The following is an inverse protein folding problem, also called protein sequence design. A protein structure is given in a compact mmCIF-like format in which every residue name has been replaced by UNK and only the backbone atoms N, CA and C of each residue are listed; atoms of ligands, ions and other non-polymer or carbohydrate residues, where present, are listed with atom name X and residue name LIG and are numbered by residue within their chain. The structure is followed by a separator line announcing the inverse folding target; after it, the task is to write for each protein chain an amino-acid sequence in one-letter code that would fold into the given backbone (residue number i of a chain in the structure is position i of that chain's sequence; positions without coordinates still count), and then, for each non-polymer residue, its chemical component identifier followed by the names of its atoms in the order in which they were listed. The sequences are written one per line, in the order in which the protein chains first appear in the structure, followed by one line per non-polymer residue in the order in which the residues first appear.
data_IF_089159455245
#
_entry.id   IF_089159455245
#
_cell.length_a   1.000
_cell.length_b   1.000
_cell.length_c   1.000
_cell.angle_alpha   90.00
_cell.angle_beta   90.00
_cell.angle_gamma   90.00
#
_symmetry.space_group_name_H-M   'P 1'
#
loop_
_entity.id
_entity.type
_entity.pdbx_description
1 polymer ?
#
# COMPACT_ATOMS: atom_id res chain seq x y z
N UNK A 1 7.17 -14.63 9.67
CA UNK A 1 6.45 -13.13 10.26
C UNK A 1 7.41 -12.15 9.45
N UNK A 2 9.16 -12.72 9.45
CA UNK A 2 9.63 -11.72 8.83
C UNK A 2 9.80 -11.33 7.56
N UNK A 3 9.60 -12.58 6.34
CA UNK A 3 9.25 -12.88 5.25
C UNK A 3 7.89 -11.86 4.67
N UNK A 4 6.91 -11.93 5.20
CA UNK A 4 6.02 -10.91 5.30
C UNK A 4 5.78 -9.59 4.70
N UNK A 5 6.76 -9.10 6.64
CA UNK A 5 6.95 -7.80 6.79
C UNK A 5 8.13 -6.93 5.43
N UNK A 6 8.86 -7.98 5.20
CA UNK A 6 9.57 -7.30 4.10
C UNK A 6 8.77 -7.04 2.77
N UNK A 7 8.45 -7.84 2.63
CA UNK A 7 7.70 -8.27 1.59
C UNK A 7 6.32 -6.58 1.44
N UNK A 8 5.80 -6.84 2.42
CA UNK A 8 5.13 -5.17 2.48
C UNK A 8 5.44 -4.22 2.65
N UNK A 9 6.89 -3.86 2.92
CA UNK A 9 7.39 -2.60 3.30
C UNK A 9 7.83 -2.39 1.11
N UNK A 10 8.29 -3.23 0.23
CA UNK A 10 8.05 -3.43 -0.63
C UNK A 10 7.31 -3.02 -1.70
N UNK A 11 5.92 -3.72 -1.12
CA UNK A 11 4.80 -3.05 -2.00
C UNK A 11 3.97 -1.38 -1.69
N UNK A 12 4.92 -1.60 -0.55
CA UNK A 12 4.62 0.14 0.27
C UNK A 12 5.34 0.80 -0.23
N UNK A 13 7.24 0.69 -0.90
CA UNK A 13 7.99 1.54 -1.60
C UNK A 13 7.19 1.82 -3.02
N UNK A 14 7.04 0.48 -3.60
CA UNK A 14 6.57 0.32 -4.79
C UNK A 14 5.25 1.22 -4.99
N UNK A 15 4.34 1.21 -4.31
CA UNK A 15 2.80 1.85 -4.31
C UNK A 15 3.12 3.26 -4.34
N UNK A 16 4.21 3.86 -3.45
CA UNK A 16 4.38 5.05 -3.35
C UNK A 16 5.23 6.19 -5.01
N UNK A 17 5.95 5.05 -5.31
CA UNK A 17 6.76 5.49 -6.69
C UNK A 17 5.70 5.41 -7.45
N UNK A 18 4.50 4.27 -7.52
CA UNK A 18 3.58 4.54 -8.76
C UNK A 18 2.58 5.49 -8.47
N UNK A 19 2.01 5.98 -7.32
CA UNK A 19 1.49 6.96 -6.41
C UNK A 19 2.13 8.59 -7.23
N UNK A 20 3.10 8.64 -7.13
CA UNK A 20 3.62 9.66 -7.54
C UNK A 20 3.66 9.70 -8.79
N UNK A 21 3.77 8.79 -9.77
CA UNK A 21 3.81 8.71 -10.96
C UNK A 21 2.75 8.74 -11.47
N UNK A 22 1.63 8.36 -10.95
CA UNK A 22 0.03 8.57 -10.83
C UNK A 22 -0.45 10.12 -11.30
N UNK A 23 -0.16 10.88 -10.30
CA UNK A 23 -0.38 12.34 -10.47
C UNK A 23 0.63 13.51 -11.50
N UNK A 24 1.26 12.83 -12.50
CA UNK A 24 0.98 13.34 -13.95
C UNK A 24 0.14 13.14 -14.92
N UNK A 25 -0.84 11.59 -14.84
CA UNK A 25 -1.50 11.21 -16.02
C UNK A 25 -2.54 12.19 -16.15
N UNK A 26 -2.37 12.52 -17.30
CA UNK A 26 -3.55 13.41 -17.52
C UNK A 26 -4.78 12.58 -18.50
N UNK A 27 -4.58 11.46 -18.26
CA UNK A 27 -5.64 10.06 -19.13
C UNK A 27 -7.14 9.91 -18.44
N UNK A 28 -8.01 9.70 -18.98
CA UNK A 28 -9.74 9.38 -18.94
C UNK A 28 -9.53 9.28 -17.71
N UNK A 29 -8.53 8.59 -16.83
CA UNK A 29 -8.46 7.66 -15.62
C UNK A 29 -7.60 8.88 -14.38
N UNK A 30 -7.51 9.92 -14.98
CA UNK A 30 -6.19 10.77 -13.85
C UNK A 30 -7.22 10.56 -12.10
N UNK A 31 -8.14 10.26 -11.81
CA UNK A 31 -8.61 10.82 -10.38
C UNK A 31 -8.49 9.04 -9.77
N UNK A 32 -8.40 7.90 -10.87
CA UNK A 32 -8.95 6.69 -11.10
C UNK A 32 -7.26 6.31 -10.07
N UNK A 33 -6.34 6.25 -11.28
CA UNK A 33 -4.85 5.80 -11.01
C UNK A 33 -4.07 5.97 -9.52
N UNK A 34 -4.22 7.31 -8.70
CA UNK A 34 -3.45 7.87 -7.62
C UNK A 34 -4.38 6.97 -6.87
N UNK A 35 -5.75 7.37 -7.05
CA UNK A 35 -6.82 5.65 -5.86
C UNK A 35 -6.60 4.83 -5.90
N UNK A 36 -7.04 4.35 -6.67
CA UNK A 36 -6.11 2.54 -7.02
C UNK A 36 -4.78 2.31 -6.44
N UNK A 37 -3.74 3.14 -6.49
CA UNK A 37 -2.10 2.72 -6.19
C UNK A 37 -2.34 2.87 -4.61
N UNK A 38 -3.14 3.95 -4.28
CA UNK A 38 -3.09 4.27 -2.88
C UNK A 38 -3.67 3.00 -1.82
N UNK A 39 -4.44 2.32 -2.78
CA UNK A 39 -5.05 1.12 -1.94
C UNK A 39 -4.35 0.51 -1.76
N UNK A 40 -2.89 -0.28 -3.07
CA UNK A 40 -2.04 -1.01 -3.09
C UNK A 40 -0.81 -0.80 -1.45
N UNK A 41 -0.93 0.42 -1.52
CA UNK A 41 -0.25 0.92 -0.18
C UNK A 41 -0.88 0.64 1.25
N UNK A 42 -2.15 1.03 1.43
CA UNK A 42 -2.73 0.39 2.14
C UNK A 42 -2.73 -1.19 2.86
N UNK A 43 -2.86 -1.74 1.62
CA UNK A 43 -2.44 -3.24 1.98
C UNK A 43 -1.23 -3.42 1.96
N UNK A 44 -0.49 -2.90 1.43
CA UNK A 44 1.21 -3.22 2.05
C UNK A 44 1.13 -2.83 3.54
N UNK A 45 1.03 -1.41 4.03
CA UNK A 45 0.68 -1.38 4.93
C UNK A 45 0.08 -2.38 6.16
N UNK A 46 -1.11 -2.75 5.47
CA UNK A 46 -1.78 -3.79 6.94
C UNK A 46 -0.88 -5.29 6.41
N UNK A 47 0.00 -5.06 5.72
CA UNK A 47 0.47 -6.70 5.73
C UNK A 47 1.68 -6.38 6.60
N UNK A 48 2.42 -5.58 6.98
CA UNK A 48 3.09 -5.00 7.35
C UNK A 48 2.89 -4.61 9.44
N UNK A 49 1.85 -4.37 9.51
CA UNK A 49 0.81 -3.78 11.36
C UNK A 49 0.09 -5.44 11.14
N UNK A 50 -0.02 -6.56 10.34
CA UNK A 50 -0.85 -7.64 11.03
C UNK A 50 -0.54 -8.04 12.02
N UNK A 51 0.34 -8.28 12.19
CA UNK A 51 0.73 -8.70 13.74
C UNK A 51 0.23 -7.90 14.74
N UNK A 52 0.44 -6.68 15.05
CA UNK A 52 -0.09 -5.66 16.02
C UNK A 52 -1.58 -5.40 16.19
N UNK A 53 -1.88 -5.71 14.28
CA UNK A 53 -3.75 -5.45 14.54
C UNK A 53 -4.43 -6.65 15.17
N UNK A 54 -3.67 -8.10 14.60
CA UNK A 54 -4.20 -9.27 15.65
C UNK A 54 -3.99 -9.38 17.19
N UNK A 55 -2.80 -8.66 17.45
CA UNK A 55 -2.72 -8.14 18.72
C UNK A 55 -3.72 -7.68 19.58
N UNK A 56 -4.02 -6.70 18.76
CA UNK A 56 -5.20 -5.78 19.52
C UNK A 56 -6.63 -6.22 19.37
N UNK A 57 -7.03 -7.13 18.14
CA UNK A 57 -7.99 -7.78 18.28
C UNK A 57 -8.15 -8.97 19.11
N UNK A 58 -7.44 -9.39 19.17
CA UNK A 58 -7.28 -10.32 20.16
C UNK A 58 -7.71 -10.44 22.01
N UNK A 59 -7.92 -8.92 21.93
CA UNK A 59 -8.07 -8.46 23.23
C UNK A 59 -9.52 -8.11 23.70
#
# INVERSE_FOLDING_TARGET
MQKRKIFGILVVIFGLIMVGGSLGYQGPYRAMAPISMSLLVVIGLLMIFWDKIKSWMSK
#
